data_IF_454822939952
#
_entry.id   IF_454822939952
#
_cell.length_a   1.000
_cell.length_b   1.000
_cell.length_c   1.000
_cell.angle_alpha   90.00
_cell.angle_beta   90.00
_cell.angle_gamma   90.00
#
_symmetry.space_group_name_H-M   'P 1'
#
loop_
_entity.id
_entity.type
_entity.pdbx_description
1 polymer ?
#
# COMPACT_ATOMS: atom_id res chain seq x y z
N UNK A 1 48.72 9.48 -58.59
CA UNK A 1 49.33 9.18 -57.34
C UNK A 1 49.16 9.83 -56.29
N UNK A 2 48.46 8.97 -55.22
CA UNK A 2 47.92 9.62 -53.82
C UNK A 2 47.79 10.99 -53.42
N UNK A 3 46.93 11.17 -52.86
CA UNK A 3 46.35 11.96 -51.32
C UNK A 3 45.90 11.13 -50.22
N UNK A 4 46.77 11.50 -49.56
CA UNK A 4 45.97 11.35 -47.84
C UNK A 4 46.09 12.47 -46.66
N UNK A 5 45.43 12.91 -46.60
CA UNK A 5 45.22 13.38 -45.04
C UNK A 5 44.34 12.93 -44.63
N UNK A 6 44.57 13.41 -43.35
CA UNK A 6 43.69 12.68 -42.24
C UNK A 6 42.45 13.50 -41.66
N UNK A 7 41.42 12.70 -41.10
CA UNK A 7 40.38 13.11 -40.52
C UNK A 7 40.19 12.93 -39.35
N UNK A 8 40.73 13.74 -38.26
CA UNK A 8 40.43 13.00 -36.95
C UNK A 8 38.89 13.58 -36.68
N UNK A 9 38.53 12.00 -36.08
CA UNK A 9 37.11 11.83 -35.63
C UNK A 9 36.74 12.04 -34.48
N UNK A 10 36.24 13.30 -33.90
CA UNK A 10 35.90 13.48 -32.67
C UNK A 10 34.60 12.89 -31.83
N UNK A 11 35.00 11.61 -30.99
CA UNK A 11 34.25 10.63 -30.25
C UNK A 11 33.70 11.51 -29.03
N UNK A 12 32.36 11.89 -29.70
CA UNK A 12 31.05 12.62 -29.00
C UNK A 12 30.55 11.38 -27.88
N UNK A 13 30.80 10.93 -26.94
CA UNK A 13 29.95 10.07 -26.16
C UNK A 13 28.96 10.74 -25.91
N UNK A 14 27.64 10.31 -26.03
CA UNK A 14 26.54 10.10 -25.72
C UNK A 14 26.41 10.03 -24.34
N UNK A 15 26.68 10.45 -23.54
CA UNK A 15 26.02 9.91 -21.91
C UNK A 15 24.50 9.61 -21.84
N UNK A 16 23.95 9.13 -22.41
CA UNK A 16 22.61 8.58 -21.83
C UNK A 16 22.61 8.81 -20.39
N UNK A 17 21.87 10.03 -19.86
CA UNK A 17 21.33 10.10 -18.66
C UNK A 17 20.10 9.24 -18.70
N UNK A 18 20.49 8.19 -18.04
CA UNK A 18 19.47 7.19 -17.54
C UNK A 18 18.26 7.78 -16.80
N UNK A 19 17.08 8.56 -17.36
CA UNK A 19 16.02 8.51 -16.73
C UNK A 19 15.61 7.19 -15.72
N UNK A 20 15.95 6.85 -14.45
CA UNK A 20 15.36 5.48 -14.16
C UNK A 20 13.83 6.22 -13.91
N UNK A 21 13.24 5.96 -14.70
CA UNK A 21 11.96 5.03 -14.86
C UNK A 21 11.13 3.92 -13.96
N UNK A 22 10.72 4.34 -13.24
CA UNK A 22 11.07 2.91 -11.78
C UNK A 22 10.02 2.06 -12.19
N UNK A 23 10.27 0.62 -12.10
CA UNK A 23 9.78 -0.36 -12.55
C UNK A 23 8.73 -0.75 -11.81
N UNK A 24 8.55 -2.14 -12.66
CA UNK A 24 7.31 -3.17 -11.77
C UNK A 24 8.46 -4.34 -10.86
N UNK A 25 9.00 -4.09 -11.41
CA UNK A 25 10.20 -5.04 -10.29
C UNK A 25 10.56 -3.71 -8.82
N UNK A 26 10.95 -2.85 -8.96
CA UNK A 26 11.32 -1.82 -7.97
C UNK A 26 9.71 -2.24 -6.64
N UNK A 27 8.79 -2.07 -7.82
CA UNK A 27 7.42 -2.34 -6.80
C UNK A 27 7.85 -3.90 -5.93
N UNK A 28 7.90 -4.98 -6.74
CA UNK A 28 7.91 -5.99 -5.89
C UNK A 28 9.40 -5.97 -5.25
N UNK A 29 10.75 -5.31 -5.31
CA UNK A 29 12.07 -5.31 -3.97
C UNK A 29 10.92 -4.73 -3.23
N UNK A 30 10.48 -3.77 -3.62
CA UNK A 30 9.83 -2.51 -2.19
C UNK A 30 8.83 -3.73 -1.41
N UNK A 31 8.21 -3.79 -2.04
CA UNK A 31 7.21 -4.95 -1.59
C UNK A 31 7.95 -5.78 -0.56
N UNK A 32 8.76 -6.48 -0.69
CA UNK A 32 9.78 -7.76 -0.14
C UNK A 32 10.36 -6.84 1.16
N UNK A 33 11.18 -6.16 0.95
CA UNK A 33 12.09 -5.18 1.52
C UNK A 33 10.83 -5.00 2.88
N UNK A 34 10.00 -4.02 2.27
CA UNK A 34 8.96 -3.89 3.27
C UNK A 34 7.94 -5.16 4.31
N UNK A 35 8.11 -5.81 4.12
CA UNK A 35 7.58 -7.31 4.32
C UNK A 35 8.48 -8.15 5.21
N UNK A 36 9.33 -8.14 4.67
CA UNK A 36 10.79 -8.31 5.73
C UNK A 36 10.95 -7.61 6.73
N UNK A 37 10.75 -6.27 6.46
CA UNK A 37 11.02 -5.43 7.67
C UNK A 37 10.13 -5.25 8.56
N UNK A 38 8.98 -5.47 8.14
CA UNK A 38 7.78 -5.70 9.37
C UNK A 38 7.77 -6.93 9.96
N UNK A 39 8.29 -7.88 9.42
CA UNK A 39 8.37 -9.29 10.22
C UNK A 39 9.26 -9.13 11.29
N UNK A 40 10.65 -8.16 10.69
CA UNK A 40 11.80 -8.44 11.53
C UNK A 40 11.07 -7.55 12.86
N UNK A 41 10.45 -6.33 12.46
CA UNK A 41 10.05 -5.68 13.26
C UNK A 41 8.89 -7.04 14.73
N UNK A 42 7.92 -7.23 13.81
CA UNK A 42 6.86 -8.34 14.84
C UNK A 42 7.72 -9.68 15.45
N UNK A 43 9.24 -10.40 14.92
CA UNK A 43 9.81 -11.10 15.45
C UNK A 43 10.34 -10.97 17.15
N UNK A 44 10.80 -9.62 17.18
CA UNK A 44 11.36 -8.85 18.49
C UNK A 44 10.17 -9.02 20.03
N UNK A 45 8.65 -9.22 19.33
CA UNK A 45 7.38 -8.90 20.58
C UNK A 45 7.50 -10.25 21.57
N UNK A 46 7.48 -10.39 22.26
CA UNK A 46 7.39 -11.00 23.84
C UNK A 46 6.70 -10.53 24.61
N UNK A 47 6.09 -11.44 25.81
CA UNK A 47 4.77 -11.35 26.96
C UNK A 47 4.74 -9.73 27.08
N UNK A 48 6.06 -8.92 26.94
CA UNK A 48 5.72 -7.89 28.15
C UNK A 48 5.82 -6.53 26.82
N UNK A 49 6.55 -7.06 26.07
CA UNK A 49 6.31 -5.52 24.46
C UNK A 49 5.89 -5.83 23.49
N UNK A 50 4.71 -6.65 23.86
CA UNK A 50 4.14 -7.18 22.06
C UNK A 50 3.30 -6.05 21.70
N UNK A 51 2.37 -5.01 22.57
CA UNK A 51 2.10 -4.07 22.07
C UNK A 51 2.89 -2.46 21.18
N UNK A 52 3.96 -2.34 22.30
CA UNK A 52 4.92 -1.90 21.20
C UNK A 52 5.49 -2.05 20.35
N UNK A 53 5.74 -3.34 19.93
CA UNK A 53 6.64 -3.81 18.68
C UNK A 53 5.51 -3.67 17.14
N UNK A 54 4.42 -3.77 17.76
CA UNK A 54 2.63 -3.78 17.32
C UNK A 54 2.76 -2.25 16.54
N UNK A 55 3.12 -1.47 17.33
CA UNK A 55 3.20 -0.06 17.13
C UNK A 55 4.07 0.35 16.56
N UNK A 56 5.26 -0.87 16.42
CA UNK A 56 6.36 -0.32 15.61
C UNK A 56 6.24 -0.43 14.42
N UNK A 57 5.91 -1.48 14.23
CA UNK A 57 5.63 -2.24 12.86
C UNK A 57 4.60 -1.39 11.94
N UNK A 58 3.38 -0.88 12.76
CA UNK A 58 2.62 -0.20 12.33
C UNK A 58 2.76 1.44 11.74
N UNK A 59 3.66 1.99 12.74
CA UNK A 59 4.61 3.04 12.24
C UNK A 59 5.34 2.83 10.98
N UNK A 60 6.27 1.67 11.12
CA UNK A 60 7.12 1.87 9.44
C UNK A 60 6.49 1.23 8.24
N UNK A 61 4.80 0.53 8.49
CA UNK A 61 4.28 0.82 7.55
C UNK A 61 3.18 2.00 6.77
N UNK A 62 2.49 2.53 7.76
CA UNK A 62 1.93 3.58 7.36
C UNK A 62 2.37 4.43 6.55
N UNK A 63 3.70 4.66 6.18
CA UNK A 63 4.38 5.77 5.15
C UNK A 63 4.00 5.02 3.72
N UNK A 64 4.14 3.58 3.47
CA UNK A 64 3.88 3.20 2.05
C UNK A 64 2.46 2.94 1.82
N UNK A 65 1.27 3.73 2.34
CA UNK A 65 0.06 3.70 2.42
C UNK A 65 -0.62 4.80 2.08
N UNK A 66 -1.19 5.27 1.02
CA UNK A 66 -1.90 6.18 0.94
C UNK A 66 -3.56 6.10 0.95
N UNK A 67 -3.82 6.61 2.06
CA UNK A 67 -4.64 6.60 3.07
C UNK A 67 -5.74 7.04 2.53
N UNK A 68 -5.36 8.92 2.02
CA UNK A 68 -6.21 9.45 1.67
C UNK A 68 -6.78 9.00 -0.42
N UNK A 69 -5.80 8.36 -1.06
CA UNK A 69 -6.51 7.78 -2.02
C UNK A 69 -7.32 6.53 -1.62
N UNK A 70 -7.01 5.24 -1.10
CA UNK A 70 -8.00 5.30 0.10
C UNK A 70 -9.12 5.23 0.21
N UNK A 71 -9.99 6.15 0.93
CA UNK A 71 -10.44 6.91 1.09
C UNK A 71 -11.55 7.37 0.24
N UNK A 72 -10.81 8.08 -0.71
CA UNK A 72 -11.19 8.59 -2.35
C UNK A 72 -12.32 7.76 -2.99
N UNK A 73 -11.18 6.61 -3.14
CA UNK A 73 -11.67 5.14 -3.87
C UNK A 73 -13.02 4.62 -3.02
N UNK A 74 -12.82 4.94 -1.39
CA UNK A 74 -13.97 3.99 -0.71
C UNK A 74 -15.04 4.65 -1.14
N UNK A 75 -14.72 6.46 -0.67
CA UNK A 75 -16.25 6.96 -0.85
C UNK A 75 -16.92 7.27 -2.26
N UNK A 76 -15.84 6.91 -3.48
CA UNK A 76 -16.54 7.24 -4.52
C UNK A 76 -17.01 8.51 -4.80
N UNK A 77 -18.28 8.70 -5.71
CA UNK A 77 -18.66 9.68 -6.52
C UNK A 77 -18.46 10.79 -5.54
N UNK A 78 -19.56 10.90 -4.14
CA UNK A 78 -19.23 11.89 -3.25
C UNK A 78 -18.14 12.58 -2.75
N UNK A 79 -16.96 11.95 -2.77
CA UNK A 79 -15.77 12.35 -2.48
C UNK A 79 -15.38 13.74 -2.99
N UNK A 80 -15.67 14.08 -4.35
CA UNK A 80 -15.97 15.31 -5.01
C UNK A 80 -16.33 16.61 -4.71
N UNK A 81 -17.71 16.43 -3.83
CA UNK A 81 -18.17 17.43 -3.62
C UNK A 81 -18.22 17.23 -1.74
N UNK A 82 -17.36 16.83 -1.34
CA UNK A 82 -16.99 16.68 0.15
C UNK A 82 -16.16 18.04 0.43
N UNK A 83 -16.16 18.69 1.69
CA UNK A 83 -15.33 19.60 1.96
C UNK A 83 -14.36 19.49 2.51
N UNK A 84 -12.89 20.55 1.77
CA UNK A 84 -11.66 19.83 2.69
C UNK A 84 -11.75 19.41 4.14
N UNK A 85 -12.65 19.91 4.98
CA UNK A 85 -13.00 19.37 6.41
C UNK A 85 -13.22 18.06 6.66
N UNK A 86 -14.13 17.82 5.52
CA UNK A 86 -15.16 16.36 5.60
C UNK A 86 -13.98 15.31 4.67
N UNK A 87 -13.29 15.36 3.85
CA UNK A 87 -12.11 14.70 3.11
C UNK A 87 -11.01 14.65 3.95
N UNK A 88 -10.65 15.52 5.02
CA UNK A 88 -9.57 14.99 6.06
C UNK A 88 -10.00 13.87 7.41
N UNK A 89 -11.42 14.17 7.49
CA UNK A 89 -12.23 13.79 8.40
C UNK A 89 -12.05 12.64 8.42
N UNK A 90 -12.92 12.01 6.96
CA UNK A 90 -13.00 10.63 6.26
C UNK A 90 -11.86 10.18 6.15
N UNK A 91 -10.63 10.74 5.68
CA UNK A 91 -9.38 10.23 5.88
C UNK A 91 -8.98 9.46 6.94
N UNK A 92 -8.51 10.28 7.79
CA UNK A 92 -8.18 10.40 9.29
C UNK A 92 -9.30 8.85 10.28
N UNK A 93 -10.21 8.95 10.01
CA UNK A 93 -11.33 7.83 10.75
C UNK A 93 -11.12 6.99 10.40
N UNK A 94 -11.04 6.68 8.95
CA UNK A 94 -10.94 5.46 7.71
C UNK A 94 -9.22 4.56 7.77
N UNK A 95 -8.46 5.58 7.90
CA UNK A 95 -7.11 5.24 7.93
C UNK A 95 -7.17 4.54 9.81
N UNK A 96 -7.62 5.14 10.97
CA UNK A 96 -8.03 4.55 12.03
C UNK A 96 -8.34 3.51 12.08
N UNK A 97 -9.60 2.98 11.17
CA UNK A 97 -10.18 1.90 11.23
C UNK A 97 -9.43 0.71 10.33
N UNK A 98 -8.89 0.80 9.70
CA UNK A 98 -8.15 0.13 8.94
C UNK A 98 -7.11 -0.09 9.53
N UNK A 99 -6.27 0.41 10.70
CA UNK A 99 -5.30 -0.30 11.17
C UNK A 99 -5.72 -0.69 12.59
N UNK A 100 -6.90 -0.17 13.08
CA UNK A 100 -7.83 -1.21 14.39
C UNK A 100 -7.96 -2.64 13.85
N UNK A 101 -8.58 -2.73 12.37
CA UNK A 101 -9.25 -3.83 12.09
C UNK A 101 -7.72 -4.78 11.50
N UNK A 102 -6.68 -4.47 11.08
CA UNK A 102 -6.00 -5.73 10.72
C UNK A 102 -4.05 -5.13 11.51
N UNK A 103 -3.96 -4.45 12.14
CA UNK A 103 -3.12 -4.29 13.13
C UNK A 103 -3.42 -5.55 14.59
N UNK A 104 -4.64 -5.96 14.79
CA UNK A 104 -4.51 -6.54 15.68
C UNK A 104 -3.91 -7.97 15.65
N UNK A 105 -3.73 -8.25 14.33
CA UNK A 105 -3.55 -10.10 14.23
C UNK A 105 -2.04 -10.20 13.50
N UNK A 106 -1.45 -8.56 13.26
CA UNK A 106 0.02 -9.02 12.61
C UNK A 106 0.90 -9.91 14.27
N UNK A 107 0.80 -9.93 15.13
CA UNK A 107 1.59 -10.63 15.99
C UNK A 107 1.14 -12.24 15.57
N UNK A 108 -0.41 -12.43 15.17
CA UNK A 108 -0.43 -13.59 15.10
C UNK A 108 0.69 -14.53 13.36
N UNK A 109 0.87 -13.48 13.03
CA UNK A 109 1.62 -13.59 11.64
C UNK A 109 2.58 -13.52 11.85
N UNK A 110 3.42 -12.75 12.68
CA UNK A 110 4.94 -12.54 13.31
C UNK A 110 6.27 -13.40 12.25
N UNK A 111 5.52 -15.34 12.72
CA UNK A 111 6.74 -15.55 12.01
C UNK A 111 5.76 -16.41 10.71
N UNK A 112 5.37 -15.72 10.09
CA UNK A 112 4.31 -16.38 8.83
C UNK A 112 5.86 -16.36 7.22
N UNK A 113 5.41 -17.51 7.01
CA UNK A 113 5.86 -17.58 5.22
C UNK A 113 5.59 -16.44 4.60
N UNK A 114 6.44 -15.51 3.71
CA UNK A 114 5.80 -14.71 3.03
C UNK A 114 6.34 -14.62 1.82
N UNK A 115 6.24 -14.81 0.59
CA UNK A 115 6.28 -15.09 -1.13
C UNK A 115 5.83 -14.08 -1.55
N UNK A 116 6.57 -13.32 -2.04
CA UNK A 116 6.48 -11.98 -2.69
C UNK A 116 6.43 -12.73 -4.05
N UNK A 117 5.22 -12.76 -5.29
CA UNK A 117 5.73 -13.19 -6.40
C UNK A 117 6.04 -12.34 -6.97
N UNK A 118 7.08 -12.38 -8.18
CA UNK A 118 8.58 -11.71 -8.86
C UNK A 118 7.56 -10.90 -10.01
N UNK A 119 6.50 -11.75 -10.59
CA UNK A 119 5.72 -11.21 -12.02
C UNK A 119 4.15 -10.21 -11.75
N UNK A 120 4.97 -9.15 -11.10
CA UNK A 120 3.76 -7.92 -11.12
C UNK A 120 2.69 -7.59 -12.58
N UNK A 121 1.96 -7.60 -11.93
CA UNK A 121 0.97 -6.73 -12.77
C UNK A 121 1.14 -5.20 -13.45
N UNK A 122 1.21 -4.65 -14.58
CA UNK A 122 0.92 -3.41 -14.75
C UNK A 122 0.16 -3.41 -15.74
N UNK A 123 -0.81 -1.79 -14.89
CA UNK A 123 -2.04 -1.69 -15.47
C UNK A 123 -2.46 0.14 -15.20
N UNK A 124 -1.53 0.80 -16.50
CA UNK A 124 -1.49 2.19 -16.87
C UNK A 124 -0.51 2.49 -15.74
N UNK A 125 -0.75 3.36 -14.54
CA UNK A 125 -0.11 3.83 -13.54
C UNK A 125 0.19 3.11 -12.56
N UNK A 126 -0.65 2.02 -12.49
CA UNK A 126 -0.59 1.02 -10.89
C UNK A 126 0.36 -0.43 -11.84
N UNK A 127 0.86 -0.27 -10.27
CA UNK A 127 1.42 -2.71 -10.23
C UNK A 127 0.13 -2.89 -9.25
N UNK A 128 0.62 -4.12 -9.67
CA UNK A 128 -0.27 -4.98 -8.78
C UNK A 128 0.85 -5.91 -8.37
N UNK A 129 1.42 -6.09 -7.52
CA UNK A 129 2.25 -7.00 -6.77
C UNK A 129 1.79 -8.14 -5.80
N UNK A 130 1.26 -9.50 -6.24
CA UNK A 130 0.85 -10.74 -5.03
C UNK A 130 2.06 -10.88 -4.33
N UNK A 131 1.14 -11.33 -3.25
CA UNK A 131 1.98 -11.91 -1.96
C UNK A 131 1.23 -13.03 -1.51
N UNK A 132 2.21 -13.99 -1.06
CA UNK A 132 1.67 -15.79 -0.81
C UNK A 132 1.45 -15.44 0.65
N UNK A 133 0.81 -15.26 1.94
CA UNK A 133 0.94 -15.10 3.14
C UNK A 133 0.84 -16.83 3.89
N UNK A 134 1.09 -17.54 4.67
CA UNK A 134 1.46 -19.32 4.43
C UNK A 134 1.53 -18.71 6.75
N UNK A 135 0.64 -18.82 7.37
CA UNK A 135 1.04 -18.83 8.65
C UNK A 135 1.81 -19.83 9.35
N UNK A 136 2.74 -19.74 10.28
CA UNK A 136 2.91 -20.76 10.95
C UNK A 136 2.51 -21.99 11.87
N UNK A 137 1.62 -21.47 12.32
CA UNK A 137 0.50 -22.06 13.04
C UNK A 137 -0.28 -23.08 12.93
N UNK A 138 -0.31 -23.65 11.66
CA UNK A 138 -1.02 -24.48 10.65
C UNK A 138 -2.23 -23.30 9.86
N UNK A 139 -2.54 -22.29 9.99
CA UNK A 139 -3.61 -21.89 9.63
C UNK A 139 -3.69 -21.66 8.09
N UNK A 140 -4.72 -21.14 7.21
CA UNK A 140 -5.32 -21.18 5.82
C UNK A 140 -3.99 -20.14 5.54
N UNK A 141 -3.36 -20.97 4.13
CA UNK A 141 -2.69 -19.81 3.19
C UNK A 141 -3.40 -18.70 3.07
N UNK A 142 -3.01 -17.30 3.00
CA UNK A 142 -4.31 -16.15 2.12
C UNK A 142 -3.18 -15.58 1.01
N UNK A 143 -3.89 -14.83 -0.01
CA UNK A 143 -3.15 -14.66 -1.09
C UNK A 143 -3.90 -12.78 -1.00
N UNK A 144 -2.61 -12.15 -1.01
CA UNK A 144 -2.88 -10.45 -0.83
C UNK A 144 -2.37 -9.94 -2.17
N UNK A 145 -3.27 -8.90 -2.61
CA UNK A 145 -2.45 -8.42 -3.86
C UNK A 145 -2.87 -6.82 -3.80
N UNK A 146 -1.43 -6.31 -3.68
CA UNK A 146 -1.23 -4.72 -3.91
C UNK A 146 -1.06 -4.09 -4.74
N UNK A 147 -2.56 -3.25 -4.63
CA UNK A 147 -2.10 -2.30 -6.03
C UNK A 147 -1.14 -1.17 -5.25
N UNK A 148 -0.25 -0.49 -6.18
CA UNK A 148 0.37 -0.06 -5.80
C UNK A 148 0.43 1.11 -6.79
N UNK A 149 1.20 2.25 -6.59
CA UNK A 149 1.49 3.47 -8.00
C UNK A 149 2.95 4.02 -7.08
N UNK A 150 3.70 4.44 -8.26
CA UNK A 150 4.88 5.54 -7.81
C UNK A 150 4.23 6.42 -7.30
N UNK A 151 4.87 6.91 -5.67
CA UNK A 151 4.51 8.53 -5.60
C UNK A 151 6.08 9.01 -5.17
N UNK A 152 6.53 9.73 -6.06
CA UNK A 152 8.37 10.40 -5.67
C UNK A 152 9.13 9.03 -6.04
N UNK A 153 10.17 8.47 -4.84
CA UNK A 153 10.89 7.57 -4.82
C UNK A 153 10.51 6.14 -4.60
N UNK A 154 9.04 6.48 -3.65
CA UNK A 154 8.61 5.06 -3.48
C UNK A 154 7.16 4.73 -4.23
N UNK A 155 6.91 3.30 -4.24
CA UNK A 155 5.19 2.97 -4.42
C UNK A 155 4.56 3.35 -3.02
N UNK A 156 3.47 3.70 -3.04
CA UNK A 156 2.13 3.34 -2.13
C UNK A 156 1.33 2.72 -2.19
N UNK A 157 0.86 1.70 -1.77
CA UNK A 157 -0.20 0.88 -1.58
C UNK A 157 -1.73 2.00 -1.90
N UNK A 158 -2.39 1.41 -2.65
CA UNK A 158 -3.64 2.32 -2.21
C UNK A 158 -5.10 1.20 -2.40
N UNK A 159 -4.76 -0.22 -3.08
CA UNK A 159 -5.81 -0.77 -2.27
C UNK A 159 -5.04 -2.25 -2.21
N UNK A 160 -5.77 -3.32 -1.03
CA UNK A 160 -5.13 -4.40 -0.91
C UNK A 160 -6.70 -5.23 -1.25
N UNK A 161 -6.46 -6.37 -1.86
CA UNK A 161 -7.43 -7.51 -2.15
C UNK A 161 -6.84 -8.54 -1.27
N UNK A 162 -7.45 -9.36 -0.72
CA UNK A 162 -7.39 -11.09 0.44
C UNK A 162 -8.07 -11.86 -0.14
N UNK A 163 -7.54 -12.86 -0.76
CA UNK A 163 -8.54 -13.57 -1.77
C UNK A 163 -9.34 -13.16 -2.59
N UNK A 164 -8.74 -12.24 -3.46
CA UNK A 164 -9.32 -11.56 -4.35
C UNK A 164 -10.78 -10.42 -4.17
N UNK A 165 -11.16 -10.41 -2.42
CA UNK A 165 -11.83 -9.17 -1.82
C UNK A 165 -11.08 -8.00 -2.10
N UNK A 166 -11.06 -7.06 -2.67
CA UNK A 166 -10.58 -5.36 -2.46
C UNK A 166 -11.32 -4.98 -1.52
N UNK A 167 -10.67 -4.10 -0.45
CA UNK A 167 -10.62 -3.83 0.75
C UNK A 167 -11.60 -2.22 0.36
N UNK A 168 -11.04 -1.80 -0.27
CA UNK A 168 -11.29 -0.44 -0.93
C UNK A 168 -12.84 -0.50 -1.62
N UNK A 169 -13.07 -2.31 -2.07
CA UNK A 169 -14.41 -1.99 -3.31
C UNK A 169 -15.06 -2.62 -1.91
N UNK A 170 -15.12 -3.08 -1.17
CA UNK A 170 -15.87 -3.56 0.25
C UNK A 170 -16.17 -2.74 1.04
N UNK A 171 -15.54 -1.91 1.46
CA UNK A 171 -15.51 -0.37 2.28
C UNK A 171 -16.63 0.67 1.39
N UNK A 172 -16.65 0.66 -0.19
CA UNK A 172 -17.02 1.16 -0.98
C UNK A 172 -18.70 1.11 -0.56
N UNK A 173 -18.85 -0.01 -0.69
CA UNK A 173 -20.68 -0.57 -1.03
C UNK A 173 -21.25 0.05 0.80
N UNK A 174 -20.38 -0.24 1.55
CA UNK A 174 -20.81 -0.05 2.92
C UNK A 174 -20.73 1.67 3.32
N UNK A 175 -20.25 2.35 2.58
CA UNK A 175 -20.12 3.77 2.70
C UNK A 175 -21.18 4.33 2.10
N UNK A 176 -21.12 3.66 0.30
CA UNK A 176 -22.53 4.34 -0.36
C UNK A 176 -23.95 4.43 0.57
N UNK A 177 -24.20 2.61 1.03
CA UNK A 177 -25.14 2.78 1.95
C UNK A 177 -25.53 3.53 3.11
N UNK A 178 -24.18 4.31 4.07
CA UNK A 178 -24.04 5.28 5.02
C UNK A 178 -25.27 6.42 4.58
N UNK A 179 -24.04 6.83 3.17
CA UNK A 179 -23.74 8.22 2.71
C UNK A 179 -25.42 8.22 2.32
N UNK A 180 -25.43 7.12 1.17
CA UNK A 180 -27.24 7.32 0.62
C UNK A 180 -28.43 7.97 2.04
N UNK A 181 -28.36 7.31 3.02
CA UNK A 181 -29.19 7.52 4.16
C UNK A 181 -28.69 9.00 5.28
N UNK A 182 -27.45 8.53 5.02
CA UNK A 182 -26.98 10.19 6.12
C UNK A 182 -25.96 10.95 5.91
N UNK A 183 -25.93 11.00 4.63
CA UNK A 183 -24.89 11.80 3.83
C UNK A 183 -23.35 11.45 4.38
N UNK A 184 -22.76 12.47 3.45
CA UNK A 184 -21.24 12.63 4.09
C UNK A 184 -20.86 12.94 5.95
N UNK A 185 -21.83 13.52 6.66
CA UNK A 185 -21.42 13.92 7.89
C UNK A 185 -21.52 12.48 8.62
N UNK A 186 -22.65 11.78 8.54
CA UNK A 186 -23.51 10.46 8.58
C UNK A 186 -22.07 9.37 8.87
N UNK A 187 -21.71 9.29 7.36
CA UNK A 187 -20.61 8.37 7.65
C UNK A 187 -19.70 8.50 8.39
N UNK A 188 -18.88 10.30 8.85
CA UNK A 188 -17.94 10.71 9.39
C UNK A 188 -18.12 10.26 11.14
N UNK A 189 -19.12 10.07 11.58
CA UNK A 189 -19.71 10.10 12.67
C UNK A 189 -19.58 8.34 12.87
N UNK A 190 -20.47 7.59 11.81
CA UNK A 190 -20.46 6.37 11.79
C UNK A 190 -19.11 5.59 12.27
N UNK A 191 -17.78 5.93 11.52
CA UNK A 191 -16.56 5.94 11.38
C UNK A 191 -15.74 6.09 12.73
N UNK A 192 -16.10 7.66 13.32
CA UNK A 192 -16.18 7.91 14.78
C UNK A 192 -16.21 6.78 15.64
N UNK A 193 -18.03 6.07 15.85
CA UNK A 193 -18.77 5.37 16.55
C UNK A 193 -17.77 4.01 16.43
N UNK A 194 -17.50 3.37 15.32
CA UNK A 194 -16.55 2.28 15.28
C UNK A 194 -14.79 2.29 15.92
N UNK A 195 -14.59 3.86 15.73
CA UNK A 195 -13.40 3.87 15.69
C UNK A 195 -13.14 3.79 17.76
N UNK A 196 -14.44 4.28 18.07
CA UNK A 196 -14.40 4.71 19.84
C UNK A 196 -14.59 3.45 20.45
N UNK A 197 -15.18 2.65 20.18
CA UNK A 197 -15.84 1.62 20.17
C UNK A 197 -14.91 0.59 20.41
#
# INVERSE_FOLDING_TARGET
MKKSAFVSALSMGILSIGLAFATPQQAVDQLKENSTQVLNILSRANGGNANQVRRQAENYAIPYFDFARMTELAVGSPWRNASAAQKTALTEQFKTLLIRTYSGTMLEYRNARVNIRPNAVVRGRSVIVTADITPSAGGKAVVMDYTMYQSGNKYRVYNVAVDGASLVTVYRQQFNNTIRQKGIDGLIEELRSKNGA
#
